data_IF_791234703580
#
_entry.id   IF_791234703580
#
_cell.length_a   1.000
_cell.length_b   1.000
_cell.length_c   1.000
_cell.angle_alpha   90.00
_cell.angle_beta   90.00
_cell.angle_gamma   90.00
#
_symmetry.space_group_name_H-M   'P 1'
#
loop_
_entity.id
_entity.type
_entity.pdbx_description
1 polymer ?
#
# COMPACT_ATOMS: atom_id res chain seq x y z
N UNK A 1 11.72 -16.39 22.18
CA UNK A 1 11.60 -16.12 23.73
C UNK A 1 10.60 -16.42 24.24
N UNK A 2 10.63 -17.72 24.73
CA UNK A 2 9.97 -18.53 25.81
C UNK A 2 9.75 -18.13 27.18
N UNK A 3 8.66 -18.17 27.69
CA UNK A 3 8.57 -17.70 29.00
C UNK A 3 7.31 -18.28 29.83
N UNK A 4 7.49 -19.31 30.65
CA UNK A 4 6.41 -20.32 31.27
C UNK A 4 5.75 -20.92 30.05
N UNK A 5 6.22 -21.60 29.34
CA UNK A 5 6.37 -22.66 28.23
C UNK A 5 5.42 -22.20 26.98
N UNK A 6 5.73 -20.79 27.04
CA UNK A 6 4.99 -20.14 25.81
C UNK A 6 5.68 -19.59 25.14
N UNK A 7 5.58 -18.92 23.89
CA UNK A 7 6.34 -18.02 22.90
C UNK A 7 5.83 -17.05 22.99
N UNK A 8 6.18 -16.29 23.66
CA UNK A 8 5.77 -14.48 23.72
C UNK A 8 6.78 -13.77 22.70
N UNK A 9 7.80 -13.81 22.10
CA UNK A 9 8.18 -13.29 20.61
C UNK A 9 9.17 -14.16 19.99
N UNK A 10 9.35 -14.32 18.43
CA UNK A 10 10.58 -14.55 18.05
C UNK A 10 11.93 -15.00 18.49
N UNK A 11 12.21 -13.69 18.81
CA UNK A 11 13.55 -13.17 19.44
C UNK A 11 13.28 -11.96 20.11
N UNK A 12 14.73 -11.21 20.30
CA UNK A 12 14.27 -10.01 21.41
C UNK A 12 15.47 -8.94 20.56
N UNK A 13 15.34 -8.84 19.22
CA UNK A 13 16.46 -8.23 18.30
C UNK A 13 15.39 -6.81 18.69
N UNK A 14 15.94 -5.39 17.54
CA UNK A 14 14.44 -4.77 17.04
C UNK A 14 13.65 -5.16 16.11
N UNK A 15 14.09 -5.87 15.21
CA UNK A 15 12.94 -6.49 14.47
C UNK A 15 13.21 -7.95 14.55
N UNK A 16 11.73 -8.56 14.60
CA UNK A 16 11.73 -9.86 14.84
C UNK A 16 11.94 -10.43 13.61
N UNK A 17 11.23 -10.25 12.68
CA UNK A 17 11.48 -10.74 11.18
C UNK A 17 11.68 -9.08 10.22
N UNK A 18 11.98 -9.63 8.83
CA UNK A 18 12.25 -8.41 8.02
C UNK A 18 10.53 -7.74 7.78
N UNK A 19 10.04 -8.71 8.08
CA UNK A 19 8.53 -8.30 8.02
C UNK A 19 7.80 -6.80 8.80
N UNK A 20 8.53 -6.93 10.00
CA UNK A 20 8.57 -5.82 10.78
C UNK A 20 8.95 -4.53 10.32
N UNK A 21 9.80 -4.06 9.48
CA UNK A 21 9.95 -3.16 8.99
C UNK A 21 9.47 -2.13 8.34
N UNK A 22 8.42 -1.25 9.01
CA UNK A 22 7.53 -0.45 8.19
C UNK A 22 8.36 0.53 7.26
N UNK A 23 7.49 -0.02 5.99
CA UNK A 23 8.22 1.68 5.46
C UNK A 23 6.78 1.45 3.89
N UNK A 24 6.78 2.78 3.18
CA UNK A 24 5.81 2.75 2.55
C UNK A 24 5.79 2.23 1.17
N UNK A 25 7.19 1.76 0.74
CA UNK A 25 7.51 0.70 -0.36
C UNK A 25 8.32 0.22 0.02
N UNK A 26 8.00 -1.09 -0.81
CA UNK A 26 9.32 -2.42 -0.23
C UNK A 26 9.43 -3.78 -1.51
N UNK A 27 10.73 -3.40 -1.80
CA UNK A 27 11.01 -4.18 -3.05
C UNK A 27 10.64 -5.70 -2.45
N UNK A 28 10.02 -6.62 -3.51
CA UNK A 28 9.65 -8.29 -3.46
C UNK A 28 10.39 -9.16 -4.29
N UNK A 29 10.43 -10.41 -3.83
CA UNK A 29 9.95 -11.55 -4.80
C UNK A 29 9.73 -12.15 -3.92
N UNK A 30 9.44 -13.41 -4.69
CA UNK A 30 8.19 -14.69 -4.25
C UNK A 30 9.06 -15.61 -3.22
N UNK A 31 9.08 -15.55 -2.60
CA UNK A 31 9.61 -16.39 -1.32
C UNK A 31 9.12 -18.23 -0.79
N UNK A 32 10.38 -18.86 -1.28
CA UNK A 32 9.68 -20.51 -1.43
C UNK A 32 9.12 -20.73 0.23
N UNK A 33 8.68 -21.65 0.66
CA UNK A 33 8.52 -22.19 1.77
C UNK A 33 9.57 -22.12 2.54
N UNK A 34 9.39 -21.15 3.67
CA UNK A 34 10.58 -21.22 5.19
C UNK A 34 11.41 -20.33 4.73
N UNK A 35 11.38 -19.94 3.23
CA UNK A 35 12.64 -19.00 2.68
C UNK A 35 13.01 -17.61 3.35
N UNK A 36 13.55 -16.61 3.87
CA UNK A 36 13.54 -15.34 4.71
C UNK A 36 13.40 -14.24 3.30
N UNK A 37 12.43 -13.18 3.40
CA UNK A 37 12.18 -12.37 2.07
C UNK A 37 13.41 -11.19 1.57
N UNK A 38 14.23 -11.62 2.60
CA UNK A 38 16.01 -10.71 2.52
C UNK A 38 16.68 -11.77 1.53
N UNK A 39 16.65 -12.94 1.52
CA UNK A 39 17.35 -14.34 1.05
C UNK A 39 17.04 -13.90 -0.55
N UNK A 40 15.65 -14.01 -0.69
CA UNK A 40 15.03 -14.80 -1.77
C UNK A 40 15.60 -13.27 -2.68
N UNK A 41 15.78 -12.29 -2.62
CA UNK A 41 15.92 -11.00 -2.94
C UNK A 41 17.59 -11.26 -3.14
N UNK A 42 17.79 -10.92 -2.21
CA UNK A 42 19.84 -11.77 -2.51
C UNK A 42 19.86 -12.24 -3.27
N UNK A 43 19.05 -13.57 -4.02
CA UNK A 43 19.52 -14.55 -4.58
C UNK A 43 18.91 -14.47 -5.88
N UNK A 44 17.85 -13.70 -6.23
CA UNK A 44 16.86 -13.82 -7.24
C UNK A 44 16.42 -12.16 -7.45
N UNK A 45 17.03 -11.18 -6.99
CA UNK A 45 16.59 -9.75 -7.27
C UNK A 45 15.76 -9.70 -6.84
N UNK A 46 14.98 -8.18 -6.85
CA UNK A 46 13.73 -7.76 -7.06
C UNK A 46 12.82 -8.18 -7.91
N UNK A 47 11.69 -8.47 -7.62
CA UNK A 47 10.65 -8.79 -8.89
C UNK A 47 9.54 -7.99 -8.79
N UNK A 48 8.93 -7.67 -7.88
CA UNK A 48 8.34 -6.13 -7.44
C UNK A 48 8.04 -5.02 -6.70
N UNK A 49 7.56 -4.59 -7.14
CA UNK A 49 7.51 -3.47 -5.42
C UNK A 49 6.01 -3.70 -5.06
N UNK A 50 5.99 -3.85 -3.67
CA UNK A 50 4.81 -3.44 -2.90
C UNK A 50 4.37 -1.56 -2.48
N UNK A 51 3.60 -1.15 -2.71
CA UNK A 51 3.16 0.22 -2.24
C UNK A 51 2.09 0.14 -1.32
N UNK A 52 2.81 0.42 0.19
CA UNK A 52 1.99 0.35 1.16
C UNK A 52 1.37 1.72 1.90
N UNK A 53 1.82 2.55 1.07
CA UNK A 53 1.18 4.17 1.48
C UNK A 53 -0.03 4.29 1.52
N UNK A 54 -0.95 3.87 1.14
CA UNK A 54 -2.74 3.69 0.73
C UNK A 54 -3.16 3.33 2.05
N UNK A 55 -4.10 4.53 2.42
CA UNK A 55 -5.47 4.42 2.91
C UNK A 55 -6.53 3.92 2.58
N UNK A 56 -7.04 3.18 3.19
CA UNK A 56 -8.34 2.80 2.54
C UNK A 56 -9.40 3.10 2.18
N UNK A 57 -10.12 3.28 1.01
CA UNK A 57 -11.10 4.54 0.52
C UNK A 57 -11.67 4.29 0.94
N UNK A 58 -13.01 5.08 1.28
CA UNK A 58 -14.19 4.65 2.47
C UNK A 58 -15.18 5.34 1.34
N UNK A 59 -14.85 5.54 0.18
CA UNK A 59 -16.20 5.88 -0.91
C UNK A 59 -15.61 5.18 -1.82
N UNK A 60 -15.23 3.98 -2.25
CA UNK A 60 -15.22 2.99 -3.20
C UNK A 60 -15.85 1.87 -2.43
N UNK A 61 -16.16 0.56 -2.85
CA UNK A 61 -16.74 -0.26 -1.88
C UNK A 61 -15.44 -1.42 -1.63
N UNK A 62 -15.42 -1.25 -3.06
CA UNK A 62 -13.60 -2.46 -2.80
C UNK A 62 -12.07 -1.32 -1.74
N UNK A 63 -12.70 -0.14 -1.33
CA UNK A 63 -11.24 0.06 -0.39
C UNK A 63 -10.46 0.98 -1.34
N UNK A 64 -10.68 0.96 -3.05
CA UNK A 64 -9.77 1.25 -3.81
C UNK A 64 -10.53 1.77 -4.89
N UNK A 65 -10.25 3.01 -6.07
CA UNK A 65 -11.02 3.54 -6.79
C UNK A 65 -10.32 3.06 -8.25
N UNK A 66 -10.62 2.16 -9.20
CA UNK A 66 -9.42 2.47 -10.48
C UNK A 66 -8.89 3.46 -10.95
N UNK A 67 -9.33 4.87 -10.93
CA UNK A 67 -8.40 5.89 -11.43
C UNK A 67 -7.44 6.35 -10.11
N UNK A 68 -7.46 5.61 -9.11
CA UNK A 68 -6.25 5.43 -8.12
C UNK A 68 -5.68 4.47 -8.25
N UNK A 69 -6.10 3.70 -9.37
CA UNK A 69 -4.78 2.44 -9.33
C UNK A 69 -3.96 2.88 -10.75
N UNK A 70 -4.93 3.20 -11.37
CA UNK A 70 -4.12 3.99 -12.80
C UNK A 70 -3.08 5.31 -12.36
N UNK A 71 -3.64 6.14 -11.47
CA UNK A 71 -2.84 6.56 -10.98
C UNK A 71 -1.33 6.49 -10.41
N UNK A 72 -1.61 5.59 -9.60
CA UNK A 72 -0.34 4.71 -8.79
C UNK A 72 0.27 3.86 -10.03
N UNK A 73 -0.51 3.65 -11.40
CA UNK A 73 0.47 2.60 -12.04
C UNK A 73 1.36 3.77 -13.03
N UNK A 74 1.12 4.69 -13.25
CA UNK A 74 1.57 5.85 -13.77
C UNK A 74 2.73 6.55 -13.50
N UNK A 75 2.23 7.00 -11.84
CA UNK A 75 3.36 7.64 -11.14
C UNK A 75 4.75 6.18 -11.08
N UNK A 76 4.36 4.59 -10.71
CA UNK A 76 5.35 3.96 -10.77
C UNK A 76 6.54 3.82 -12.26
N UNK A 77 5.89 4.25 -13.03
CA UNK A 77 6.51 4.11 -14.28
C UNK A 77 6.96 5.30 -14.28
N UNK A 78 6.74 6.28 -14.25
CA UNK A 78 7.48 7.93 -14.19
C UNK A 78 8.55 7.41 -13.37
N UNK A 79 8.22 7.18 -11.92
CA UNK A 79 9.74 7.13 -11.22
C UNK A 79 10.39 5.95 -11.73
N UNK A 80 10.53 4.90 -12.34
CA UNK A 80 10.98 3.87 -13.08
C UNK A 80 11.93 4.70 -14.13
N UNK A 81 11.23 5.97 -15.09
CA UNK A 81 11.74 6.43 -16.09
C UNK A 81 12.77 7.48 -15.89
N UNK A 82 12.20 8.01 -14.29
CA UNK A 82 12.85 9.75 -14.07
C UNK A 82 14.26 9.52 -13.39
N UNK A 83 15.64 10.35 -13.81
CA UNK A 83 16.67 10.48 -12.76
C UNK A 83 16.18 10.05 -11.81
N UNK A 84 17.07 9.40 -10.53
CA UNK A 84 17.00 8.93 -9.47
C UNK A 84 18.04 8.66 -8.63
N UNK A 85 18.49 9.63 -8.37
CA UNK A 85 20.43 9.63 -7.69
C UNK A 85 20.38 8.89 -6.25
N UNK A 86 21.37 8.16 -6.11
CA UNK A 86 21.53 7.25 -4.24
C UNK A 86 21.11 8.31 -3.49
N UNK A 87 20.04 7.91 -2.93
CA UNK A 87 19.40 8.68 -1.36
C UNK A 87 20.95 8.25 -0.79
N UNK A 88 21.24 9.64 0.12
CA UNK A 88 21.89 9.69 0.98
C UNK A 88 21.60 9.86 2.29
N UNK A 89 22.24 9.46 3.99
CA UNK A 89 21.47 10.44 4.83
C UNK A 89 20.15 11.59 5.12
N UNK A 90 21.06 12.91 4.32
CA UNK A 90 20.24 14.13 4.70
C UNK A 90 19.32 14.20 3.34
N UNK A 91 19.28 13.23 2.58
CA UNK A 91 17.74 13.25 1.84
C UNK A 91 17.11 12.05 2.21
N UNK A 92 17.85 10.99 3.02
CA UNK A 92 16.52 10.02 3.50
C UNK A 92 15.75 10.61 4.80
N UNK A 93 16.47 11.79 5.83
CA UNK A 93 15.63 12.67 6.52
C UNK A 93 14.47 13.81 5.70
N UNK A 94 15.22 14.02 4.75
CA UNK A 94 14.16 15.47 3.44
C UNK A 94 12.69 14.57 3.42
N UNK A 95 13.46 13.33 2.84
CA UNK A 95 11.77 12.17 2.36
C UNK A 95 11.02 11.97 3.54
N UNK A 96 11.34 11.99 4.84
CA UNK A 96 10.82 11.13 6.01
C UNK A 96 9.88 12.50 6.67
N UNK A 97 10.70 13.69 6.45
CA UNK A 97 9.81 15.08 7.44
C UNK A 97 9.17 15.01 6.20
N UNK A 98 9.49 15.46 4.76
CA UNK A 98 8.18 15.46 3.66
C UNK A 98 7.08 14.60 4.02
N UNK A 99 7.19 12.90 3.76
CA UNK A 99 6.19 12.73 4.64
C UNK A 99 5.29 12.93 5.66
N UNK A 100 5.82 13.50 7.20
CA UNK A 100 5.35 13.68 7.72
C UNK A 100 4.65 14.76 7.72
N UNK A 101 5.03 15.98 7.06
CA UNK A 101 4.21 17.28 6.76
C UNK A 101 2.96 17.10 5.85
N UNK A 102 3.11 16.30 4.63
CA UNK A 102 2.28 16.22 4.12
C UNK A 102 1.03 15.49 4.71
N UNK A 103 1.53 14.11 5.40
CA UNK A 103 0.44 13.50 6.45
C UNK A 103 -0.11 14.64 7.70
N UNK A 104 0.35 15.48 7.95
CA UNK A 104 -0.21 16.15 8.90
C UNK A 104 -0.48 17.53 8.71
N UNK A 105 -0.49 18.09 7.72
CA UNK A 105 -0.92 19.44 7.21
C UNK A 105 -0.71 19.69 5.72
N UNK A 106 -1.02 18.16 4.75
CA UNK A 106 -0.79 18.24 3.14
C UNK A 106 -1.93 18.74 2.84
N UNK A 107 -3.15 19.84 3.15
CA UNK A 107 -4.20 20.34 3.07
C UNK A 107 -4.06 21.90 3.06
N UNK A 108 -2.64 22.20 3.59
CA UNK A 108 -2.37 23.87 3.50
C UNK A 108 -1.88 24.25 2.33
N UNK A 109 -2.28 24.91 1.62
CA UNK A 109 -1.86 25.33 0.27
C UNK A 109 -0.21 26.10 0.31
N UNK A 110 -0.30 26.62 1.81
CA UNK A 110 1.32 27.02 1.69
C UNK A 110 2.31 26.45 2.41
N UNK A 111 1.72 25.17 2.41
CA UNK A 111 2.88 24.07 3.05
C UNK A 111 3.92 23.88 2.00
N UNK A 112 4.86 24.08 2.99
CA UNK A 112 6.82 24.22 2.34
C UNK A 112 7.30 22.61 2.60
N UNK A 113 7.72 22.08 1.63
CA UNK A 113 8.83 20.87 1.63
C UNK A 113 10.42 20.97 1.51
N UNK A 114 11.37 19.81 1.89
CA UNK A 114 12.60 20.12 1.37
C UNK A 114 12.81 19.33 -0.05
N UNK A 115 13.43 20.24 -0.75
CA UNK A 115 14.24 19.04 -1.91
C UNK A 115 15.79 19.79 -2.37
N UNK A 116 16.40 18.55 -1.56
CA UNK A 116 18.30 18.54 -2.03
C UNK A 116 18.50 20.24 -1.00
N UNK A 117 17.92 20.23 0.19
CA UNK A 117 18.50 21.29 1.44
C UNK A 117 17.84 22.59 0.68
N UNK A 118 16.56 22.60 -0.55
CA UNK A 118 15.93 23.87 -0.93
C UNK A 118 14.41 23.49 -0.30
N UNK A 119 13.79 25.02 0.00
CA UNK A 119 12.50 24.52 0.42
C UNK A 119 11.69 25.17 -0.78
N UNK A 120 10.78 24.01 -0.87
CA UNK A 120 9.48 24.36 -2.52
C UNK A 120 8.34 24.04 -1.89
N UNK A 121 7.39 24.60 -2.64
CA UNK A 121 6.12 24.39 -2.28
C UNK A 121 5.41 23.37 -2.44
N UNK A 122 4.75 22.63 -1.38
CA UNK A 122 3.97 21.41 -1.83
C UNK A 122 3.39 21.42 -3.74
N UNK A 123 2.64 22.41 -3.47
CA UNK A 123 1.51 22.80 -4.75
C UNK A 123 2.46 22.62 -5.84
N UNK A 124 3.69 23.24 -5.88
CA UNK A 124 4.00 23.96 -7.19
C UNK A 124 4.70 22.66 -7.19
N UNK A 125 5.74 21.82 -6.55
CA UNK A 125 6.25 20.55 -6.84
C UNK A 125 5.36 19.22 -7.66
N UNK A 126 4.22 19.57 -6.50
CA UNK A 126 2.86 18.63 -7.10
C UNK A 126 2.93 18.71 -8.64
N UNK A 127 2.41 20.11 -8.86
CA UNK A 127 2.11 20.03 -10.09
C UNK A 127 2.90 20.16 -11.08
N UNK A 128 4.41 20.42 -10.74
CA UNK A 128 5.54 20.06 -11.91
C UNK A 128 5.63 18.35 -12.02
N UNK A 129 5.63 17.94 -10.90
CA UNK A 129 5.57 16.18 -11.11
C UNK A 129 4.11 15.52 -11.84
N UNK A 130 3.29 16.10 -11.65
CA UNK A 130 2.05 15.98 -12.17
C UNK A 130 1.94 15.91 -13.90
N UNK A 131 2.84 16.95 -14.35
CA UNK A 131 2.80 17.66 -15.29
C UNK A 131 3.44 16.87 -16.33
N UNK A 132 4.75 16.21 -15.87
CA UNK A 132 5.69 15.58 -16.08
C UNK A 132 5.38 14.37 -16.18
N UNK A 133 4.10 13.71 -15.80
CA UNK A 133 3.51 12.51 -15.72
C UNK A 133 2.45 12.36 -17.40
N UNK A 134 1.97 13.80 -17.78
CA UNK A 134 0.93 13.73 -18.92
C UNK A 134 1.21 13.25 -20.34
N UNK A 135 2.71 13.10 -20.95
CA UNK A 135 3.64 12.37 -22.03
C UNK A 135 3.11 11.23 -21.50
N UNK A 136 3.57 10.25 -20.52
CA UNK A 136 3.37 9.08 -20.25
C UNK A 136 1.62 8.63 -20.06
N UNK A 137 1.01 8.87 -19.54
CA UNK A 137 -0.30 8.93 -19.80
C UNK A 137 -0.72 8.78 -21.05
N UNK A 138 -0.31 9.70 -21.51
CA UNK A 138 -1.32 9.61 -23.32
C UNK A 138 -0.68 8.34 -24.43
N UNK A 139 0.73 8.41 -23.70
CA UNK A 139 1.28 7.12 -24.31
C UNK A 139 0.47 6.22 -24.11
N UNK A 140 0.21 5.56 -22.67
CA UNK A 140 -0.51 4.47 -21.68
C UNK A 140 -1.84 4.44 -22.57
N UNK A 141 -2.50 5.70 -22.86
CA UNK A 141 -3.63 5.91 -23.28
C UNK A 141 -3.41 5.02 -24.26
N UNK A 142 -2.92 5.38 -25.34
CA UNK A 142 -2.69 4.86 -26.94
C UNK A 142 -2.33 3.57 -26.70
N UNK A 143 -1.77 2.90 -25.75
CA UNK A 143 -0.93 1.59 -26.04
C UNK A 143 -1.99 0.36 -25.21
N UNK A 144 -3.15 0.80 -24.48
CA UNK A 144 -3.61 0.02 -23.62
C UNK A 144 -4.68 0.19 -23.26
N UNK A 145 -5.55 -0.44 -21.73
CA UNK A 145 -7.29 0.28 -21.57
C UNK A 145 -7.43 1.59 -21.42
N UNK A 146 -6.84 2.86 -22.13
CA UNK A 146 -7.01 4.17 -21.79
C UNK A 146 -7.19 4.74 -20.22
N UNK A 147 -8.02 5.80 -20.65
CA UNK A 147 -8.14 6.20 -18.37
C UNK A 147 -6.76 6.81 -17.56
N UNK A 148 -5.98 6.85 -17.57
CA UNK A 148 -4.25 7.21 -17.35
C UNK A 148 -4.39 8.60 -17.22
N UNK A 149 -4.78 9.53 -18.87
CA UNK A 149 -4.72 10.91 -18.51
C UNK A 149 -5.89 11.08 -17.75
N UNK A 150 -7.31 10.62 -17.65
CA UNK A 150 -8.28 11.08 -16.60
C UNK A 150 -8.04 10.63 -15.17
N UNK A 151 -7.10 10.19 -14.96
CA UNK A 151 -7.01 9.88 -13.72
C UNK A 151 -6.05 10.80 -12.90
N UNK A 152 -4.90 11.18 -14.54
CA UNK A 152 -4.11 12.32 -13.82
C UNK A 152 -4.69 13.42 -13.67
N UNK A 153 -5.75 13.70 -14.70
CA UNK A 153 -6.48 15.16 -14.66
C UNK A 153 -6.99 15.01 -12.81
N UNK A 154 -7.47 13.77 -12.56
CA UNK A 154 -8.58 13.96 -11.01
C UNK A 154 -7.01 14.43 -10.15
N UNK A 155 -5.89 14.23 -10.09
CA UNK A 155 -4.94 14.39 -8.54
C UNK A 155 -4.74 15.71 -9.45
N UNK A 156 -4.21 16.25 -10.67
CA UNK A 156 -4.06 17.97 -10.70
C UNK A 156 -4.87 18.45 -10.02
N UNK A 157 -6.65 17.90 -10.35
CA UNK A 157 -7.69 18.92 -9.77
C UNK A 157 -7.62 19.21 -8.34
N UNK A 158 -6.75 18.37 -7.50
CA UNK A 158 -6.65 17.87 -5.95
C UNK A 158 -5.50 19.03 -5.30
N UNK A 159 -4.64 19.22 -7.11
CA UNK A 159 -3.09 20.35 -6.35
C UNK A 159 -4.15 21.73 -6.85
N UNK A 160 -4.90 21.96 -7.39
CA UNK A 160 -5.45 22.87 -7.39
C UNK A 160 -6.72 23.63 -6.52
N UNK A 161 -7.17 22.33 -5.56
CA UNK A 161 -8.82 22.55 -4.97
C UNK A 161 -8.27 21.29 -4.02
N UNK A 162 -7.21 21.74 -2.97
CA UNK A 162 -7.55 20.91 -1.85
C UNK A 162 -8.68 20.15 -1.22
N UNK A 163 -9.61 20.70 -1.28
CA UNK A 163 -11.30 20.38 -1.01
C UNK A 163 -11.56 19.05 -1.53
N UNK A 164 -10.91 18.50 -2.62
CA UNK A 164 -11.12 17.25 -3.48
C UNK A 164 -10.61 16.18 -3.10
N UNK A 165 -9.58 16.14 -2.42
CA UNK A 165 -8.74 15.13 -1.73
C UNK A 165 -9.96 14.52 -1.06
N UNK A 166 -9.43 13.15 -0.73
CA UNK A 166 -10.61 12.54 0.10
C UNK A 166 -10.44 12.69 1.58
N UNK A 167 -9.21 13.10 2.19
CA UNK A 167 -9.47 13.86 3.66
C UNK A 167 -10.20 14.92 3.70
N UNK A 168 -10.22 15.96 3.02
CA UNK A 168 -11.07 16.63 2.60
C UNK A 168 -12.94 16.74 3.00
N UNK A 169 -12.67 15.60 1.96
CA UNK A 169 -14.09 15.07 1.45
C UNK A 169 -14.82 14.33 2.81
N UNK A 170 -14.20 13.69 3.36
CA UNK A 170 -14.28 12.58 4.64
C UNK A 170 -14.98 13.63 5.73
N UNK A 171 -14.14 14.55 5.94
CA UNK A 171 -14.49 16.11 6.94
C UNK A 171 -15.88 16.43 6.40
N UNK A 172 -16.06 16.57 5.69
CA UNK A 172 -17.12 17.77 4.64
C UNK A 172 -18.08 16.32 5.28
N UNK A 173 -18.35 15.45 4.67
CA UNK A 173 -19.21 14.43 4.33
C UNK A 173 -19.78 14.14 6.50
N UNK A 174 -18.59 14.46 7.41
CA UNK A 174 -18.56 14.59 8.76
C UNK A 174 -19.58 15.73 8.85
N UNK A 175 -19.41 16.53 8.94
CA UNK A 175 -20.06 17.83 8.97
C UNK A 175 -20.87 18.50 8.29
N UNK A 176 -21.32 17.74 7.25
CA UNK A 176 -22.88 17.93 6.38
C UNK A 176 -23.67 17.08 7.48
N UNK A 177 -23.56 16.05 8.07
CA UNK A 177 -24.46 15.41 8.11
C UNK A 177 -24.34 15.27 10.30
N UNK A 178 -23.71 16.11 10.33
CA UNK A 178 -23.59 16.54 12.02
C UNK A 178 -22.85 14.66 13.24
N UNK A 179 -21.99 14.46 12.05
CA UNK A 179 -21.28 12.84 12.37
C UNK A 179 -20.42 13.11 13.31
N UNK A 180 -19.96 12.55 14.35
CA UNK A 180 -18.90 12.09 14.72
C UNK A 180 -18.03 10.63 13.99
N UNK A 181 -16.69 10.43 13.87
CA UNK A 181 -15.81 9.93 13.04
C UNK A 181 -16.52 8.41 13.22
N UNK A 182 -16.60 7.96 14.35
CA UNK A 182 -17.50 6.53 14.64
C UNK A 182 -19.00 6.63 14.07
N UNK A 183 -19.87 7.74 14.28
CA UNK A 183 -20.78 7.26 13.31
C UNK A 183 -21.02 7.24 11.97
N UNK A 184 -20.03 8.27 11.30
CA UNK A 184 -19.25 8.12 10.40
C UNK A 184 -19.18 6.83 9.38
N UNK A 185 -18.14 6.58 9.73
CA UNK A 185 -17.29 4.79 9.61
C UNK A 185 -18.31 3.82 9.62
N UNK A 186 -19.46 3.50 11.11
CA UNK A 186 -20.22 2.75 10.94
C UNK A 186 -21.66 2.94 10.16
N UNK A 187 -21.58 3.92 9.63
CA UNK A 187 -22.23 4.25 8.35
C UNK A 187 -22.39 3.54 6.79
N UNK A 188 -21.11 4.41 6.79
CA UNK A 188 -20.48 3.44 5.20
C UNK A 188 -19.70 2.11 5.45
N UNK A 189 -19.51 1.47 6.51
CA UNK A 189 -19.24 0.11 6.69
C UNK A 189 -20.67 -0.91 6.85
N UNK A 190 -21.87 -0.20 6.78
CA UNK A 190 -23.14 -0.78 6.81
C UNK A 190 -23.79 -0.55 5.27
N UNK A 191 -23.31 0.62 4.77
CA UNK A 191 -23.55 0.60 3.55
C UNK A 191 -22.86 -0.31 2.44
N UNK A 192 -21.85 -0.26 2.85
CA UNK A 192 -20.93 -1.18 1.73
C UNK A 192 -20.80 -2.98 2.44
N UNK A 193 -21.58 -2.78 3.02
CA UNK A 193 -22.15 -4.34 3.40
C UNK A 193 -23.01 -5.27 3.41
N UNK A 194 -24.28 -3.60 2.85
CA UNK A 194 -25.34 -4.00 2.24
C UNK A 194 -25.45 -3.84 0.67
N UNK A 195 -24.57 -2.74 0.23
CA UNK A 195 -23.98 -3.18 -1.28
C UNK A 195 -23.22 -4.87 -1.67
N UNK A 196 -22.66 -5.24 -1.00
CA UNK A 196 -21.76 -6.55 -0.97
C UNK A 196 -23.17 -7.82 -0.77
N UNK A 197 -24.09 -7.62 0.03
CA UNK A 197 -25.00 -8.83 0.54
C UNK A 197 -26.14 -8.27 -0.34
N UNK A 198 -26.55 -7.74 -1.38
CA UNK A 198 -27.42 -7.63 -2.33
C UNK A 198 -26.93 -7.77 -3.29
N UNK A 199 -25.52 -7.77 -3.56
CA UNK A 199 -25.45 -8.66 -5.27
C UNK A 199 -25.08 -10.47 -5.14
N UNK A 200 -25.39 -11.03 -6.15
CA UNK A 200 -25.38 -12.65 -6.48
C UNK A 200 -24.34 -12.74 -6.95
N UNK A 201 -23.49 -13.33 -6.62
CA UNK A 201 -22.58 -15.01 -7.46
C UNK A 201 -22.59 -15.34 -8.62
N UNK A 202 -22.09 -15.51 -9.44
CA UNK A 202 -22.60 -16.08 -10.30
C UNK A 202 -22.41 -17.86 -9.95
N UNK A 203 -22.96 -18.97 -9.86
CA UNK A 203 -23.04 -20.42 -9.53
C UNK A 203 -21.41 -21.12 -9.95
N UNK A 204 -20.88 -20.56 -10.81
CA UNK A 204 -19.23 -21.01 -10.78
C UNK A 204 -18.65 -20.11 -9.99
N UNK A 205 -18.43 -18.91 -10.00
CA UNK A 205 -17.49 -17.99 -8.94
C UNK A 205 -17.78 -18.70 -7.58
N UNK A 206 -19.02 -18.91 -7.18
CA UNK A 206 -19.25 -19.40 -5.93
C UNK A 206 -19.05 -20.86 -5.92
N UNK A 207 -19.33 -21.66 -6.57
CA UNK A 207 -18.32 -23.32 -6.45
C UNK A 207 -17.11 -23.09 -6.27
N UNK A 208 -16.45 -22.22 -7.22
CA UNK A 208 -14.54 -22.17 -7.08
C UNK A 208 -14.47 -21.45 -5.71
N UNK A 209 -14.88 -20.54 -5.16
CA UNK A 209 -14.56 -20.32 -3.83
C UNK A 209 -14.71 -21.36 -2.58
N UNK A 210 -16.13 -21.92 -2.91
CA UNK A 210 -16.31 -23.36 -2.30
C UNK A 210 -14.94 -24.88 -2.50
N UNK A 211 -14.67 -24.97 -3.34
CA UNK A 211 -13.53 -25.45 -3.78
C UNK A 211 -12.13 -24.83 -3.09
N UNK A 212 -12.02 -23.78 -3.32
CA UNK A 212 -10.74 -23.09 -2.88
C UNK A 212 -10.09 -23.38 -1.14
N UNK A 213 -12.05 -23.09 -0.60
CA UNK A 213 -11.95 -23.13 0.85
C UNK A 213 -11.42 -24.34 0.91
N UNK A 214 -12.33 -25.73 0.98
CA UNK A 214 -11.46 -27.03 1.06
C UNK A 214 -10.45 -27.40 0.73
N UNK A 215 -10.01 -27.27 -0.01
CA UNK A 215 -8.59 -27.31 -0.31
C UNK A 215 -7.09 -26.72 0.40
N UNK A 216 -7.70 -25.37 0.61
CA UNK A 216 -6.90 -24.70 1.76
C UNK A 216 -6.95 -25.65 3.13
N UNK A 217 -8.19 -26.16 3.68
CA UNK A 217 -7.93 -26.80 4.92
C UNK A 217 -7.37 -27.86 4.66
N UNK A 218 -7.72 -28.97 3.71
CA UNK A 218 -6.97 -29.78 3.32
C UNK A 218 -5.39 -29.87 3.44
N UNK A 219 -4.95 -28.64 2.97
CA UNK A 219 -3.79 -28.15 2.55
C UNK A 219 -2.77 -28.09 3.56
N UNK A 220 -3.16 -27.85 4.97
CA UNK A 220 -3.71 -27.48 5.82
C UNK A 220 -3.21 -28.68 6.96
N UNK A 221 -3.62 -29.69 6.79
CA UNK A 221 -4.18 -30.85 7.40
C UNK A 221 -3.07 -31.90 6.77
N UNK A 222 -2.85 -31.60 5.47
CA UNK A 222 -2.02 -32.59 4.91
C UNK A 222 -0.48 -31.94 5.85
N UNK A 223 0.06 -30.35 5.64
CA UNK A 223 1.22 -30.17 6.40
C UNK A 223 1.33 -30.71 7.95
N UNK A 224 0.25 -30.11 8.56
CA UNK A 224 -0.08 -30.76 10.16
C UNK A 224 0.21 -32.21 10.41
N UNK A 225 -0.06 -33.18 9.18
CA UNK A 225 0.22 -34.73 9.25
C UNK A 225 1.50 -34.91 8.78
N UNK A 226 2.34 -34.21 8.43
CA UNK A 226 3.42 -34.37 8.01
C UNK A 226 4.85 -34.42 9.27
N UNK A 227 5.48 -35.45 9.44
CA UNK A 227 6.57 -35.34 10.28
C UNK A 227 7.48 -33.15 10.66
N UNK A 228 6.58 -33.15 11.74
CA UNK A 228 7.04 -31.42 12.12
C UNK A 228 8.40 -31.52 13.07
N UNK A 229 9.23 -30.48 12.78
CA UNK A 229 10.57 -30.35 13.73
C UNK A 229 9.60 -29.70 15.51
N UNK A 230 10.48 -29.74 16.47
CA UNK A 230 10.16 -29.23 17.13
C UNK A 230 10.04 -27.66 16.85
N UNK A 231 9.20 -26.59 17.17
CA UNK A 231 8.72 -25.78 16.57
C UNK A 231 10.48 -24.39 17.11
N UNK A 232 11.20 -24.62 18.14
CA UNK A 232 12.82 -24.18 18.26
C UNK A 232 13.61 -24.09 17.56
N UNK A 233 13.34 -25.79 16.91
CA UNK A 233 14.25 -26.33 16.03
C UNK A 233 14.24 -25.80 14.76
N UNK A 234 12.88 -25.33 14.53
CA UNK A 234 12.27 -24.53 13.11
C UNK A 234 13.00 -22.89 12.91
N UNK A 235 12.41 -22.47 14.31
CA UNK A 235 12.97 -21.21 14.09
C UNK A 235 14.55 -20.94 13.85
N UNK A 236 15.18 -22.00 15.01
CA UNK A 236 16.92 -21.93 14.55
C UNK A 236 16.77 -22.19 13.22
N UNK A 237 16.51 -23.00 12.64
CA UNK A 237 16.90 -23.21 10.93
C UNK A 237 16.85 -22.03 10.18
N UNK A 238 15.49 -21.32 10.87
CA UNK A 238 14.89 -20.42 9.90
C UNK A 238 15.95 -18.90 9.84
N UNK A 239 16.43 -18.67 11.24
CA UNK A 239 17.22 -17.20 11.38
C UNK A 239 18.38 -17.84 11.25
N UNK A 240 19.00 -18.66 10.73
CA UNK A 240 20.32 -19.27 10.01
C UNK A 240 20.67 -19.73 8.63
N UNK A 241 19.62 -19.37 8.45
CA UNK A 241 19.48 -19.48 6.61
C UNK A 241 20.78 -18.10 6.18
N UNK A 242 21.12 -18.75 5.43
CA UNK A 242 22.18 -17.97 4.47
C UNK A 242 21.82 -17.82 3.07
#
# INVERSE_FOLDING_TARGET
MEVDGEYRQLNANILQIENEYYSFIRPKQITESGEKPTLSMQRRGVRYVEVRALDVSVHDPLGVGVAELKFIEALLLYCLLSPSAPIDESGRQEIESNQTAVATAGRDPQLMLADAGREVSLRDWGRELLAGMQPLCSWLDRSGEGGFSDALLVQMAKMEDPSLTPSARILADMRMRDESFYQFARRRSVEWADYFSNQTLSAEVMADFKARAAESLAAQAALEAEPQLPFGEYLHQYFTQK
#
